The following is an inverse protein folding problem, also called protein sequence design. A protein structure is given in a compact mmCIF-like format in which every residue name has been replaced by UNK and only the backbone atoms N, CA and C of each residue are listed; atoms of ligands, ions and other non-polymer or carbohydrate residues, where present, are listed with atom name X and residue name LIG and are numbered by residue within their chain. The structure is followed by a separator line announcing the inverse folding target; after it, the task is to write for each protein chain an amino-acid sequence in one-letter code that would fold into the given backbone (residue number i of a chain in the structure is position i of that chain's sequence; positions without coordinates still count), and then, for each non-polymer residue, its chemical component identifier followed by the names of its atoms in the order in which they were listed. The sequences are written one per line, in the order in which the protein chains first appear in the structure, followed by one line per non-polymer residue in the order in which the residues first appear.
data_IF_931718978705
#
_entry.id   IF_931718978705
#
_cell.length_a   1.000
_cell.length_b   1.000
_cell.length_c   1.000
_cell.angle_alpha   90.00
_cell.angle_beta   90.00
_cell.angle_gamma   90.00
#
_symmetry.space_group_name_H-M   'P 1'
#
loop_
_entity.id
_entity.type
_entity.pdbx_description
1 polymer ?
#
# COMPACT_ATOMS: atom_id res chain seq x y z
N UNK A 1 -3.23 -2.62 4.19
CA UNK A 1 -5.00 -3.63 3.37
C UNK A 1 -5.07 -4.07 1.52
N UNK A 2 -4.65 -3.24 1.09
CA UNK A 2 -4.44 -3.29 -0.81
C UNK A 2 -3.52 -4.66 -0.96
N UNK A 3 -3.24 -4.94 -0.26
CA UNK A 3 -1.34 -6.16 -0.48
C UNK A 3 -2.52 -7.42 0.56
N UNK A 4 -3.47 -7.10 1.48
CA UNK A 4 -4.23 -8.28 1.66
C UNK A 4 -5.47 -8.99 0.47
N UNK A 5 -5.45 -7.89 -0.11
CA UNK A 5 -6.36 -8.31 -1.10
C UNK A 5 -6.19 -8.92 -2.12
N UNK A 6 -5.00 -9.18 -2.14
CA UNK A 6 -3.59 -9.54 -3.53
C UNK A 6 -3.61 -11.17 -3.08
N UNK A 7 -3.68 -11.07 -1.49
CA UNK A 7 -2.90 -12.31 -1.12
C UNK A 7 -4.68 -13.40 -1.09
N UNK A 8 -5.74 -12.42 -0.67
CA UNK A 8 -7.04 -13.28 -0.71
C UNK A 8 -6.97 -13.94 -2.61
N UNK A 9 -7.27 -13.13 -3.19
CA UNK A 9 -7.06 -13.48 -4.68
C UNK A 9 -5.76 -14.55 -5.06
N UNK A 10 -4.72 -14.25 -4.90
CA UNK A 10 -3.81 -15.43 -5.05
C UNK A 10 -4.16 -16.92 -4.57
N UNK A 11 -4.59 -16.99 -3.37
CA UNK A 11 -5.39 -17.93 -2.71
C UNK A 11 -6.30 -18.68 -3.37
N UNK A 12 -7.47 -17.80 -3.44
CA UNK A 12 -8.48 -18.03 -3.98
C UNK A 12 -8.61 -18.67 -5.44
N UNK A 13 -7.27 -18.33 -6.53
CA UNK A 13 -7.30 -18.96 -7.87
C UNK A 13 -6.60 -20.30 -7.97
N UNK A 14 -5.58 -20.49 -6.98
CA UNK A 14 -4.36 -20.92 -6.89
C UNK A 14 -4.83 -22.63 -6.09
N UNK A 15 -5.66 -22.89 -5.41
CA UNK A 15 -6.62 -23.43 -4.52
C UNK A 15 -7.63 -23.30 -4.40
N UNK A 16 -8.75 -24.69 -4.36
CA UNK A 16 -9.77 -25.01 -4.26
C UNK A 16 -9.68 -25.16 -2.74
N UNK A 17 -11.10 -24.02 -2.71
CA UNK A 17 -11.89 -23.94 -1.55
C UNK A 17 -12.33 -25.04 -0.94
N UNK A 18 -12.02 -25.37 0.70
CA UNK A 18 -12.49 -26.52 1.25
C UNK A 18 -13.73 -26.34 1.75
N UNK A 19 -13.94 -25.08 2.18
CA UNK A 19 -15.40 -25.03 3.10
C UNK A 19 -14.86 -23.34 4.32
N UNK A 20 -15.58 -23.25 4.81
CA UNK A 20 -15.59 -21.62 5.62
C UNK A 20 -14.80 -22.16 7.30
N UNK A 21 -14.14 -21.61 7.90
CA UNK A 21 -13.09 -21.63 9.18
C UNK A 21 -14.51 -21.04 10.06
N UNK A 22 -15.28 -21.75 11.34
CA UNK A 22 -15.54 -21.21 11.70
C UNK A 22 -15.42 -20.22 13.04
N UNK A 23 -15.44 -19.20 13.37
CA UNK A 23 -14.41 -18.04 14.01
C UNK A 23 -14.49 -16.64 14.11
N UNK A 24 -13.55 -15.75 14.07
CA UNK A 24 -13.52 -14.56 13.55
C UNK A 24 -14.34 -13.72 12.61
N UNK A 25 -14.61 -14.80 11.65
CA UNK A 25 -14.74 -14.38 9.87
C UNK A 25 -16.09 -14.94 9.54
N UNK A 26 -16.52 -16.13 10.21
CA UNK A 26 -17.45 -16.99 9.82
C UNK A 26 -18.07 -17.62 11.28
N UNK A 27 -19.42 -17.95 11.38
CA UNK A 27 -20.36 -18.57 12.34
C UNK A 27 -20.01 -19.76 11.94
N UNK A 28 -20.68 -20.51 13.16
CA UNK A 28 -21.02 -21.94 13.17
C UNK A 28 -22.13 -22.35 11.68
N UNK A 29 -22.86 -21.31 11.30
CA UNK A 29 -23.81 -21.50 10.45
C UNK A 29 -23.09 -21.09 9.02
N UNK A 30 -21.32 -20.89 8.98
CA UNK A 30 -20.92 -20.23 7.71
C UNK A 30 -21.16 -18.85 7.35
N UNK A 31 -22.14 -18.07 8.22
CA UNK A 31 -22.64 -16.60 7.67
C UNK A 31 -21.34 -15.51 8.20
N UNK A 32 -21.29 -14.64 7.00
CA UNK A 32 -20.41 -13.93 7.46
C UNK A 32 -20.64 -13.06 8.48
N UNK A 33 -19.76 -12.90 9.64
CA UNK A 33 -19.59 -11.92 10.87
C UNK A 33 -19.53 -10.57 10.57
N UNK A 34 -19.90 -9.56 11.21
CA UNK A 34 -19.68 -8.32 11.19
C UNK A 34 -17.83 -7.77 11.20
N UNK A 35 -16.96 -8.52 11.70
CA UNK A 35 -15.93 -8.84 11.59
C UNK A 35 -15.19 -9.00 10.30
N UNK A 36 -15.92 -9.62 9.13
CA UNK A 36 -15.32 -10.07 8.07
C UNK A 36 -15.99 -8.80 7.18
N UNK A 37 -17.20 -8.10 7.32
CA UNK A 37 -17.84 -7.32 6.57
C UNK A 37 -16.86 -5.99 6.74
N UNK A 38 -16.03 -5.53 8.05
CA UNK A 38 -15.22 -5.09 8.55
C UNK A 38 -13.86 -4.95 7.63
N UNK A 39 -13.26 -6.23 7.66
CA UNK A 39 -12.21 -6.60 6.79
C UNK A 39 -12.53 -6.13 5.13
N UNK A 40 -13.62 -6.78 4.59
CA UNK A 40 -13.60 -6.88 3.54
C UNK A 40 -13.84 -4.95 2.83
N UNK A 41 -14.39 -4.20 4.02
CA UNK A 41 -14.37 -2.63 3.19
C UNK A 41 -12.90 -1.94 3.68
N UNK A 42 -12.69 -2.62 5.16
CA UNK A 42 -10.97 -1.90 4.77
C UNK A 42 -9.78 -2.23 3.75
N UNK A 43 -10.19 -3.52 3.13
CA UNK A 43 -9.93 -3.82 1.96
C UNK A 43 -9.73 -3.17 0.37
N UNK A 44 -10.79 -2.92 0.28
CA UNK A 44 -11.63 -2.12 -0.34
C UNK A 44 -11.45 -0.90 -1.04
N UNK A 45 -11.63 0.02 0.49
CA UNK A 45 -10.79 1.33 0.80
C UNK A 45 -9.26 1.48 0.54
N UNK A 46 -8.78 0.52 0.99
CA UNK A 46 -7.08 -0.25 0.79
C UNK A 46 -7.04 0.17 -0.78
N UNK A 47 -7.40 -0.86 -1.89
CA UNK A 47 -7.49 -0.39 -3.15
C UNK A 47 -7.42 0.97 -3.58
N UNK A 48 -8.27 1.54 -3.01
CA UNK A 48 -8.62 3.10 -3.63
C UNK A 48 -8.34 3.89 -2.84
N UNK A 49 -7.27 3.68 -2.14
CA UNK A 49 -6.33 4.45 -1.65
C UNK A 49 -5.21 4.30 -2.29
N UNK A 50 -5.13 3.04 -2.70
CA UNK A 50 -3.70 2.55 -3.44
C UNK A 50 -3.55 3.09 -4.93
N UNK A 51 -5.10 3.25 -5.69
CA UNK A 51 -5.41 3.34 -7.28
C UNK A 51 -5.22 5.26 -7.44
N UNK A 52 -5.85 5.45 -5.79
CA UNK A 52 -5.35 7.10 -5.84
C UNK A 52 -3.95 7.55 -6.10
N UNK A 53 -3.27 6.72 -5.42
CA UNK A 53 -1.78 7.22 -4.87
C UNK A 53 -0.74 6.98 -6.44
N UNK A 54 -1.07 5.71 -6.89
CA UNK A 54 -1.06 5.16 -8.30
C UNK A 54 -0.94 6.55 -9.45
N UNK A 55 -2.57 7.14 -9.34
CA UNK A 55 -2.26 8.09 -10.27
C UNK A 55 -1.81 9.39 -9.86
N UNK A 56 -1.42 9.40 -8.76
CA UNK A 56 -0.61 10.89 -8.27
C UNK A 56 0.64 10.53 -8.73
N UNK A 57 0.88 9.23 -8.30
CA UNK A 57 2.66 8.87 -8.76
C UNK A 57 2.45 8.95 -10.85
N UNK A 58 1.66 8.70 -11.35
CA UNK A 58 1.83 8.95 -12.71
C UNK A 58 1.79 10.58 -12.96
N UNK A 59 0.91 11.14 -12.33
CA UNK A 59 0.87 12.70 -12.52
C UNK A 59 1.86 13.28 -12.17
N UNK A 60 2.88 12.29 -11.18
CA UNK A 60 3.57 13.76 -10.10
C UNK A 60 4.54 12.06 -10.02
N UNK A 61 5.66 11.57 -10.79
CA UNK A 61 7.10 11.13 -11.07
C UNK A 61 7.57 11.66 -9.75
N UNK A 62 8.20 10.72 -8.87
CA UNK A 62 9.15 11.12 -7.95
C UNK A 62 10.37 11.45 -8.25
N UNK A 63 10.77 12.17 -7.86
CA UNK A 63 12.02 12.74 -7.91
C UNK A 63 13.16 11.77 -7.50
N UNK A 64 14.58 12.17 -7.85
CA UNK A 64 15.21 11.26 -7.25
C UNK A 64 16.44 11.51 -5.83
N UNK A 65 16.64 10.80 -5.05
CA UNK A 65 16.93 10.92 -4.11
C UNK A 65 18.33 10.36 -3.82
N UNK A 66 19.18 10.98 -3.30
CA UNK A 66 20.58 10.81 -3.19
C UNK A 66 20.91 10.89 -1.49
N UNK A 67 21.71 9.87 -0.96
CA UNK A 67 22.09 10.58 0.16
C UNK A 67 23.56 9.82 0.40
N UNK A 68 24.90 10.82 1.23
CA UNK A 68 26.17 10.36 1.73
C UNK A 68 26.06 10.93 2.99
N UNK A 69 26.90 10.53 3.68
CA UNK A 69 27.57 10.82 5.66
C UNK A 69 28.07 12.07 5.11
N UNK A 70 28.83 12.17 4.12
CA UNK A 70 29.69 13.75 3.82
C UNK A 70 29.01 14.45 3.33
N UNK A 71 27.85 14.54 2.82
CA UNK A 71 26.84 15.41 1.92
C UNK A 71 25.40 15.62 2.27
N UNK A 72 25.03 14.75 2.96
CA UNK A 72 23.25 14.81 3.59
C UNK A 72 22.78 14.22 2.52
N UNK A 73 21.66 14.88 2.80
CA UNK A 73 20.32 14.02 1.85
C UNK A 73 19.95 15.38 0.74
N UNK A 74 20.12 14.42 -0.15
CA UNK A 74 19.65 15.41 -2.06
C UNK A 74 18.76 14.81 -2.69
N UNK A 75 17.61 15.89 -3.28
CA UNK A 75 16.83 15.79 -4.08
C UNK A 75 16.97 16.17 -5.50
N UNK A 76 16.37 15.55 -7.08
CA UNK A 76 16.52 16.54 -7.85
C UNK A 76 15.50 16.01 -8.78
N UNK A 77 14.77 16.42 -9.92
CA UNK A 77 14.69 16.43 -10.85
C UNK A 77 14.35 16.30 -12.36
N UNK A 78 14.82 15.30 -12.58
CA UNK A 78 15.11 15.08 -14.59
C UNK A 78 14.51 16.33 -15.08
N UNK A 79 15.10 16.71 -16.36
CA UNK A 79 14.62 17.61 -17.05
C UNK A 79 13.18 16.29 -18.00
N UNK A 80 13.09 15.33 -17.68
CA UNK A 80 12.48 14.37 -18.30
C UNK A 80 11.55 13.95 -18.25
N UNK A 81 11.31 15.31 -16.71
CA UNK A 81 9.98 15.19 -15.56
C UNK A 81 9.69 16.14 -15.58
N UNK A 82 8.92 16.56 -16.08
CA UNK A 82 8.45 18.23 -16.34
C UNK A 82 7.55 18.27 -14.96
N UNK A 83 7.03 17.49 -13.99
CA UNK A 83 6.23 17.82 -12.84
C UNK A 83 6.48 16.58 -11.59
N UNK A 84 7.73 16.66 -11.35
CA UNK A 84 7.98 15.76 -9.88
C UNK A 84 7.80 16.29 -8.79
N UNK A 85 7.19 15.69 -7.63
CA UNK A 85 6.84 16.19 -6.23
C UNK A 85 7.86 15.28 -5.37
N UNK A 86 8.31 15.80 -3.88
CA UNK A 86 8.57 15.08 -2.76
C UNK A 86 7.25 14.10 -2.44
N UNK A 87 7.55 12.91 -2.77
CA UNK A 87 6.47 11.48 -2.13
C UNK A 87 6.19 11.54 -0.54
N UNK A 88 5.45 10.84 0.11
CA UNK A 88 5.27 10.57 1.49
C UNK A 88 6.62 10.03 1.89
N UNK A 89 6.83 8.63 0.82
CA UNK A 89 8.19 7.80 1.23
C UNK A 89 9.58 8.60 1.14
N UNK A 90 9.61 9.62 0.70
CA UNK A 90 10.81 10.96 1.01
C UNK A 90 10.77 11.79 1.65
N UNK A 91 9.59 11.96 2.29
CA UNK A 91 9.26 12.86 4.16
C UNK A 91 9.70 11.57 4.94
N UNK A 92 8.93 10.23 4.92
CA UNK A 92 9.64 9.62 5.85
C UNK A 92 10.63 9.19 5.45
N UNK A 93 11.65 8.88 5.09
CA UNK A 93 12.96 8.83 5.12
C UNK A 93 13.66 10.61 5.48
N UNK A 94 12.90 11.80 5.03
CA UNK A 94 13.84 13.11 5.85
C UNK A 94 13.47 12.49 7.28
N UNK A 95 12.08 11.91 8.01
CA UNK A 95 12.17 11.70 9.12
C UNK A 95 12.74 11.03 10.50
N UNK A 96 13.43 9.65 9.57
CA UNK A 96 14.04 8.71 10.32
C UNK A 96 15.75 9.30 9.92
N UNK A 97 16.02 10.19 8.88
CA UNK A 97 17.20 10.18 9.28
C UNK A 97 17.53 11.62 10.06
N UNK A 98 16.91 12.33 10.14
CA UNK A 98 17.17 13.36 11.13
C UNK A 98 17.10 12.65 13.01
N UNK A 99 17.03 11.43 13.18
CA UNK A 99 16.78 10.89 14.44
C UNK A 99 18.07 9.94 14.96
N UNK A 100 19.12 9.91 13.77
CA UNK A 100 20.29 9.68 13.56
C UNK A 100 21.50 10.67 13.48
#
# INVERSE_FOLDING_TARGET
LAALRGWVDFYSARYAAVGKLVGRFYDEDGAPTEALRQAEAAMAEGLRLKAESDRRQQQFPPCNSEWSSARGSRFWCSRQSSRCFPTEEHRLVLIFRRLA
#
